data_IF_908455615233
#
_entry.id   IF_908455615233
#
_cell.length_a   1.000
_cell.length_b   1.000
_cell.length_c   1.000
_cell.angle_alpha   90.00
_cell.angle_beta   90.00
_cell.angle_gamma   90.00
#
_symmetry.space_group_name_H-M   'P 1'
#
loop_
_entity.id
_entity.type
_entity.pdbx_description
1 polymer ?
#
# COMPACT_ATOMS: atom_id res chain seq x y z
N UNK A 1 -60.20 -38.48 41.93
CA UNK A 1 -60.56 -37.60 40.84
C UNK A 1 -60.26 -36.70 40.52
N UNK A 2 -60.79 -35.51 41.28
CA UNK A 2 -60.62 -34.28 40.40
C UNK A 2 -58.98 -33.75 40.73
N UNK A 3 -58.52 -34.01 41.82
CA UNK A 3 -57.44 -33.56 42.58
C UNK A 3 -56.67 -34.61 42.24
N UNK A 4 -56.92 -35.78 41.41
CA UNK A 4 -55.29 -36.82 40.08
C UNK A 4 -55.68 -35.80 38.74
N UNK A 5 -56.62 -35.82 38.75
CA UNK A 5 -56.73 -34.82 37.22
C UNK A 5 -56.00 -33.16 37.23
N UNK A 6 -55.76 -32.67 38.33
CA UNK A 6 -55.40 -31.35 38.32
C UNK A 6 -53.68 -31.89 38.47
N UNK A 7 -53.50 -33.02 39.17
CA UNK A 7 -51.80 -33.49 39.40
C UNK A 7 -51.73 -33.73 38.14
N UNK A 8 -52.57 -34.46 37.43
CA UNK A 8 -51.89 -34.99 35.79
C UNK A 8 -51.85 -33.62 34.59
N UNK A 9 -52.32 -32.94 35.33
CA UNK A 9 -52.51 -31.68 34.25
C UNK A 9 -51.52 -30.68 34.42
N UNK A 10 -50.96 -30.65 35.45
CA UNK A 10 -49.63 -29.81 36.40
C UNK A 10 -48.42 -30.56 35.95
N UNK A 11 -48.41 -31.87 36.24
CA UNK A 11 -47.11 -32.74 35.13
C UNK A 11 -47.15 -32.68 33.97
N UNK A 12 -48.03 -32.69 32.99
CA UNK A 12 -47.93 -32.57 31.36
C UNK A 12 -47.47 -31.21 31.40
N UNK A 13 -48.22 -29.97 32.13
CA UNK A 13 -47.66 -28.91 31.87
C UNK A 13 -46.25 -28.18 32.44
N UNK A 14 -45.80 -29.43 33.05
CA UNK A 14 -44.47 -29.16 33.73
C UNK A 14 -43.37 -29.59 32.56
N UNK A 15 -43.69 -30.78 32.23
CA UNK A 15 -43.61 -31.39 31.07
C UNK A 15 -43.18 -30.60 29.66
N UNK A 16 -44.56 -30.19 29.15
CA UNK A 16 -44.34 -29.13 28.18
C UNK A 16 -43.24 -27.85 28.14
N UNK A 17 -43.39 -27.82 29.48
CA UNK A 17 -42.54 -26.61 29.78
C UNK A 17 -41.04 -26.75 30.16
N UNK A 18 -40.38 -27.95 29.96
CA UNK A 18 -39.15 -28.33 30.06
C UNK A 18 -39.00 -29.00 28.52
N UNK A 19 -39.80 -29.44 27.87
CA UNK A 19 -39.85 -29.74 26.19
C UNK A 19 -39.53 -28.42 25.66
N UNK A 20 -40.04 -27.39 25.93
CA UNK A 20 -40.05 -25.80 25.21
C UNK A 20 -38.96 -24.79 25.44
N UNK A 21 -39.01 -25.64 27.18
CA UNK A 21 -37.37 -24.87 27.49
C UNK A 21 -35.98 -25.07 26.66
N UNK A 22 -35.80 -26.52 26.39
CA UNK A 22 -34.89 -27.40 25.58
C UNK A 22 -35.35 -27.01 24.26
N UNK A 23 -35.72 -26.85 23.81
CA UNK A 23 -36.31 -26.27 22.13
C UNK A 23 -36.20 -25.23 22.46
N UNK A 24 -36.25 -23.95 22.88
CA UNK A 24 -35.62 -22.68 22.84
C UNK A 24 -34.05 -22.22 22.71
N UNK A 25 -33.48 -23.14 24.44
CA UNK A 25 -31.73 -23.18 24.67
C UNK A 25 -31.66 -24.16 23.50
N UNK A 26 -32.28 -24.91 22.23
CA UNK A 26 -31.45 -25.44 21.08
C UNK A 26 -31.37 -24.64 19.89
N UNK A 27 -32.55 -23.87 19.80
CA UNK A 27 -32.67 -23.06 18.59
C UNK A 27 -31.77 -21.57 18.93
N UNK A 28 -31.17 -21.20 20.25
CA UNK A 28 -30.30 -20.27 20.83
C UNK A 28 -29.07 -20.90 20.00
N UNK A 29 -29.14 -22.03 20.70
CA UNK A 29 -27.37 -22.29 20.43
C UNK A 29 -27.38 -22.60 18.49
N UNK A 30 -28.04 -22.91 18.15
CA UNK A 30 -27.95 -22.96 16.54
C UNK A 30 -27.80 -21.43 16.22
N UNK A 31 -28.77 -20.64 16.50
CA UNK A 31 -28.91 -19.30 16.06
C UNK A 31 -26.95 -18.49 16.25
N UNK A 32 -26.18 -18.87 17.28
CA UNK A 32 -25.64 -18.56 17.50
C UNK A 32 -23.97 -19.20 17.13
N UNK A 33 -24.49 -20.23 16.83
CA UNK A 33 -23.30 -21.24 15.92
C UNK A 33 -23.67 -20.88 14.29
N UNK A 34 -24.53 -20.60 13.84
CA UNK A 34 -24.68 -19.99 12.59
C UNK A 34 -24.30 -18.46 12.64
N UNK A 35 -24.40 -17.56 13.36
CA UNK A 35 -23.58 -16.07 13.45
C UNK A 35 -22.39 -16.41 13.99
N UNK A 36 -21.81 -17.22 14.69
CA UNK A 36 -20.38 -17.07 14.63
C UNK A 36 -20.04 -17.89 13.20
N UNK A 37 -20.41 -18.65 12.80
CA UNK A 37 -19.63 -19.15 11.25
C UNK A 37 -19.63 -18.02 10.72
N UNK A 38 -21.26 -17.24 10.20
CA UNK A 38 -21.09 -16.03 9.44
C UNK A 38 -19.61 -15.22 9.61
N UNK A 39 -19.82 -14.82 10.90
CA UNK A 39 -18.84 -13.94 10.82
C UNK A 39 -17.29 -14.11 10.75
N UNK A 40 -16.67 -14.87 11.19
CA UNK A 40 -15.75 -15.95 11.33
C UNK A 40 -15.31 -16.10 9.55
N UNK A 41 -16.21 -16.49 8.63
CA UNK A 41 -15.86 -16.35 7.21
C UNK A 41 -15.90 -15.09 6.81
N UNK A 42 -16.58 -14.04 7.24
CA UNK A 42 -16.93 -12.09 6.62
C UNK A 42 -15.48 -12.00 7.17
N UNK A 43 -15.08 -11.96 8.73
CA UNK A 43 -13.55 -11.75 8.75
C UNK A 43 -12.48 -12.31 8.27
N UNK A 44 -12.22 -14.06 7.82
CA UNK A 44 -11.51 -14.24 6.63
C UNK A 44 -11.30 -13.71 5.89
N UNK A 45 -12.41 -13.88 4.32
CA UNK A 45 -12.78 -12.61 3.61
C UNK A 45 -12.15 -11.39 3.58
N UNK A 46 -12.17 -10.61 4.50
CA UNK A 46 -11.62 -9.02 4.75
C UNK A 46 -10.65 -9.08 4.68
N UNK A 47 -9.86 -9.86 5.60
CA UNK A 47 -8.73 -10.08 5.99
C UNK A 47 -7.64 -10.15 4.66
N UNK A 48 -8.21 -11.37 4.17
CA UNK A 48 -7.54 -11.62 2.85
C UNK A 48 -7.58 -10.86 1.74
N UNK A 49 -8.92 -9.81 1.47
CA UNK A 49 -8.86 -9.42 0.30
C UNK A 49 -7.67 -7.89 0.79
N UNK A 50 -7.72 -7.58 1.98
CA UNK A 50 -6.36 -6.45 2.27
C UNK A 50 -5.33 -6.63 2.35
N UNK A 51 -5.11 -7.30 2.68
CA UNK A 51 -3.53 -8.76 2.62
C UNK A 51 -3.73 -8.35 1.14
N UNK A 52 -4.37 -9.31 0.18
CA UNK A 52 -4.27 -8.94 -1.23
C UNK A 52 -3.83 -7.38 -1.67
N UNK A 53 -4.69 -6.81 -1.62
CA UNK A 53 -4.90 -5.38 -1.98
C UNK A 53 -3.15 -4.26 -1.42
N UNK A 54 -3.33 -4.85 -0.57
CA UNK A 54 -1.96 -4.17 0.71
C UNK A 54 -0.52 -4.28 -0.40
N UNK A 55 -0.40 -5.68 -0.87
CA UNK A 55 0.70 -6.45 -1.45
C UNK A 55 0.44 -5.80 -2.35
N UNK A 56 -0.49 -5.74 -3.55
CA UNK A 56 -0.67 -5.22 -5.11
C UNK A 56 -0.31 -3.79 -4.73
N UNK A 57 -0.30 -3.15 -3.83
CA UNK A 57 -0.52 -1.74 -3.88
C UNK A 57 1.39 -1.36 -3.74
N UNK A 58 1.69 -2.53 -2.59
CA UNK A 58 2.89 -2.84 -2.21
C UNK A 58 3.99 -2.82 -3.78
N UNK A 59 3.65 -3.86 -4.60
CA UNK A 59 3.84 -3.87 -5.79
C UNK A 59 3.92 -2.54 -6.53
N UNK A 60 2.82 -2.10 -6.72
CA UNK A 60 2.80 -0.85 -7.89
C UNK A 60 3.56 -0.06 -7.18
N UNK A 61 4.06 0.31 -6.16
CA UNK A 61 5.06 1.15 -5.52
C UNK A 61 6.41 1.12 -5.90
N UNK A 62 6.73 -0.39 -5.39
CA UNK A 62 7.50 -0.68 -5.83
C UNK A 62 8.41 -0.97 -7.34
N UNK A 63 7.57 -1.04 -8.57
CA UNK A 63 6.98 -0.86 -9.65
C UNK A 63 8.01 0.38 -10.24
N UNK A 64 6.60 1.28 -9.49
CA UNK A 64 6.79 3.19 -10.10
C UNK A 64 8.35 3.58 -9.61
N UNK A 65 8.87 3.22 -8.33
CA UNK A 65 10.06 3.50 -7.74
C UNK A 65 10.89 2.80 -8.51
N UNK A 66 11.16 1.40 -9.07
CA UNK A 66 11.84 0.67 -9.89
C UNK A 66 12.03 1.38 -11.22
N UNK A 67 11.14 1.71 -12.16
CA UNK A 67 10.64 2.78 -13.24
C UNK A 67 11.44 3.86 -13.35
N UNK A 68 11.56 5.04 -11.92
CA UNK A 68 11.73 5.89 -11.59
C UNK A 68 13.29 5.93 -11.45
N UNK A 69 13.79 4.93 -10.68
CA UNK A 69 15.65 4.70 -10.94
C UNK A 69 16.26 4.61 -12.09
N UNK A 70 15.71 3.38 -12.74
CA UNK A 70 16.32 3.18 -14.01
C UNK A 70 16.20 4.27 -15.10
N UNK A 71 15.32 5.08 -14.93
CA UNK A 71 15.28 6.46 -15.70
C UNK A 71 15.98 7.47 -15.71
N UNK A 72 16.46 7.48 -13.79
CA UNK A 72 17.87 8.27 -13.66
C UNK A 72 18.81 7.84 -13.68
N UNK A 73 19.00 6.46 -13.85
CA UNK A 73 20.60 5.59 -14.47
C UNK A 73 20.37 5.81 -15.86
N UNK A 74 19.49 5.59 -17.03
CA UNK A 74 19.69 6.45 -18.10
C UNK A 74 19.92 7.67 -18.40
N UNK A 75 19.45 8.27 -17.67
CA UNK A 75 19.79 10.27 -17.85
C UNK A 75 21.08 10.38 -17.23
N UNK A 76 21.69 9.70 -16.71
CA UNK A 76 22.77 9.77 -15.96
C UNK A 76 23.79 9.11 -17.20
N UNK A 77 23.24 8.04 -17.82
CA UNK A 77 24.56 7.61 -18.94
C UNK A 77 24.45 8.39 -19.85
N UNK A 78 23.29 9.53 -20.78
CA UNK A 78 23.10 9.94 -21.23
C UNK A 78 23.99 11.09 -20.93
N UNK A 79 23.98 11.85 -19.95
CA UNK A 79 25.02 13.11 -19.72
C UNK A 79 26.36 13.19 -19.79
N UNK A 80 26.71 11.12 -19.42
CA UNK A 80 27.80 11.22 -19.25
C UNK A 80 29.13 10.80 -20.38
N UNK A 81 27.81 10.49 -21.56
CA UNK A 81 28.27 10.40 -22.63
C UNK A 81 28.41 11.53 -23.41
N UNK A 82 28.27 12.35 -23.05
CA UNK A 82 28.63 14.13 -23.57
C UNK A 82 29.84 14.20 -23.21
N UNK A 83 30.65 14.83 -24.38
CA UNK A 83 32.09 15.04 -24.60
C UNK A 83 32.55 16.36 -23.77
N UNK A 84 31.59 17.70 -23.64
CA UNK A 84 31.26 18.47 -23.30
C UNK A 84 31.46 18.05 -21.49
N UNK A 85 31.01 17.14 -20.77
CA UNK A 85 30.85 16.38 -19.20
C UNK A 85 32.42 15.80 -19.56
N UNK A 86 32.85 14.94 -20.33
CA UNK A 86 33.87 14.50 -20.57
C UNK A 86 35.22 15.00 -20.05
N UNK A 87 35.02 15.74 -20.87
CA UNK A 87 35.95 17.02 -21.55
C UNK A 87 36.43 18.37 -20.57
N UNK A 88 35.62 18.80 -19.81
CA UNK A 88 34.98 19.77 -18.91
C UNK A 88 35.06 21.07 -19.93
N UNK A 89 34.70 21.52 -21.04
CA UNK A 89 34.44 22.26 -21.69
C UNK A 89 33.50 23.37 -21.08
N UNK A 90 33.90 24.12 -20.94
CA UNK A 90 32.58 25.24 -19.56
C UNK A 90 31.54 25.63 -20.54
N UNK A 91 31.67 26.59 -21.49
CA UNK A 91 30.30 26.82 -22.29
C UNK A 91 29.80 25.80 -22.71
N UNK A 92 30.15 24.86 -23.31
CA UNK A 92 29.58 23.70 -23.94
C UNK A 92 28.88 22.97 -23.20
N UNK A 93 29.18 22.36 -22.03
CA UNK A 93 28.62 21.62 -21.00
C UNK A 93 28.07 22.82 -20.66
N UNK A 94 27.70 23.88 -20.17
CA UNK A 94 26.08 24.83 -19.57
C UNK A 94 25.58 24.73 -20.60
N UNK A 95 25.54 24.43 -22.40
CA UNK A 95 24.46 24.53 -23.28
C UNK A 95 24.30 22.93 -23.18
N UNK A 96 24.84 22.28 -22.98
CA UNK A 96 24.38 20.60 -23.35
C UNK A 96 23.37 20.12 -21.57
N UNK A 97 24.12 20.59 -20.96
CA UNK A 97 23.33 20.40 -19.74
C UNK A 97 21.65 20.79 -19.60
N UNK A 98 21.84 22.23 -19.92
CA UNK A 98 20.73 22.99 -20.28
C UNK A 98 19.40 22.27 -20.95
N UNK A 99 19.96 22.01 -22.09
CA UNK A 99 19.06 21.45 -22.86
C UNK A 99 18.70 19.87 -22.91
N UNK A 100 19.74 19.76 -22.38
CA UNK A 100 19.26 18.47 -21.28
C UNK A 100 17.83 18.21 -20.27
N UNK A 101 18.32 19.25 -19.40
CA UNK A 101 17.41 19.80 -18.37
C UNK A 101 15.94 20.25 -18.80
N UNK A 102 16.30 20.80 -19.41
CA UNK A 102 14.92 20.84 -20.61
C UNK A 102 13.95 19.67 -20.67
N UNK A 103 14.32 18.89 -21.49
CA UNK A 103 13.74 17.51 -22.45
C UNK A 103 13.33 16.69 -20.74
N UNK A 104 14.39 16.84 -19.46
CA UNK A 104 14.13 16.05 -18.18
C UNK A 104 13.48 16.70 -17.63
N UNK A 105 13.05 17.99 -17.29
CA UNK A 105 12.50 18.70 -16.04
C UNK A 105 10.47 18.04 -16.05
N UNK A 106 10.35 17.71 -17.34
CA UNK A 106 8.81 17.54 -17.00
C UNK A 106 9.05 16.04 -15.94
N UNK A 107 10.00 15.36 -16.10
CA UNK A 107 9.70 13.99 -15.70
C UNK A 107 10.56 14.17 -13.74
N UNK A 108 10.51 15.21 -13.75
CA UNK A 108 10.73 15.57 -12.02
C UNK A 108 12.04 15.62 -11.56
N UNK A 109 12.86 16.19 -12.60
CA UNK A 109 14.63 16.62 -12.69
C UNK A 109 14.36 17.87 -11.97
N UNK A 110 14.49 18.13 -10.54
CA UNK A 110 14.77 19.39 -10.04
C UNK A 110 16.19 20.29 -10.75
N UNK A 111 17.28 19.65 -10.75
CA UNK A 111 18.13 19.93 -10.91
C UNK A 111 19.04 18.90 -11.70
N UNK A 112 20.39 19.50 -12.44
CA UNK A 112 21.52 19.05 -12.85
C UNK A 112 22.40 19.30 -12.78
N UNK A 113 23.22 19.25 -11.47
CA UNK A 113 25.02 19.30 -11.32
C UNK A 113 26.21 18.29 -11.44
N UNK A 114 27.37 19.20 -12.05
CA UNK A 114 28.29 18.33 -12.76
C UNK A 114 28.89 18.64 -11.23
N UNK A 115 30.16 17.48 -10.73
CA UNK A 115 30.76 17.77 -10.10
C UNK A 115 32.29 17.10 -10.33
N UNK A 116 33.27 17.52 -10.16
CA UNK A 116 34.20 17.48 -10.27
C UNK A 116 35.06 16.38 -9.86
N UNK A 117 36.53 16.75 -9.40
CA UNK A 117 36.94 15.04 -8.70
C UNK A 117 37.27 15.18 -7.34
N UNK A 118 36.85 16.53 -6.98
CA UNK A 118 37.10 16.89 -5.75
C UNK A 118 35.59 17.17 -4.79
N UNK A 119 34.59 16.41 -5.59
CA UNK A 119 33.21 17.13 -5.18
C UNK A 119 32.76 18.34 -5.39
N UNK A 120 33.21 19.31 -5.87
CA UNK A 120 32.90 20.38 -5.82
C UNK A 120 32.18 20.82 -7.31
N UNK A 121 30.69 21.39 -6.84
CA UNK A 121 29.57 21.92 -8.10
C UNK A 121 30.49 23.30 -9.10
N UNK A 122 31.00 22.56 -10.00
CA UNK A 122 31.49 23.20 -11.77
C UNK A 122 30.07 23.61 -12.37
N UNK A 123 29.09 22.64 -12.45
CA UNK A 123 28.03 23.57 -12.82
C UNK A 123 26.73 23.13 -12.53
N UNK A 124 25.97 23.72 -12.69
CA UNK A 124 24.26 23.64 -11.95
C UNK A 124 23.59 23.87 -12.60
N UNK A 125 22.07 23.70 -12.70
CA UNK A 125 20.72 24.21 -13.21
C UNK A 125 20.01 24.85 -12.35
N UNK A 126 20.18 24.52 -11.08
CA UNK A 126 19.79 25.50 -9.95
C UNK A 126 20.76 26.08 -9.65
N UNK A 127 20.31 27.86 -10.28
CA UNK A 127 21.76 28.70 -9.39
C UNK A 127 21.96 28.89 -8.22
N UNK A 128 21.12 28.57 -7.49
CA UNK A 128 21.15 28.61 -6.18
C UNK A 128 22.36 27.42 -5.46
N UNK A 129 22.60 26.59 -6.04
CA UNK A 129 23.41 25.28 -5.90
C UNK A 129 25.40 25.75 -5.83
N UNK A 130 25.45 26.52 -6.98
CA UNK A 130 26.94 26.83 -7.31
C UNK A 130 26.98 28.05 -6.00
N UNK A 131 27.57 27.37 -5.21
CA UNK A 131 28.08 28.03 -3.70
C UNK A 131 28.29 29.39 -3.62
N UNK A 132 27.52 30.32 -3.04
CA UNK A 132 28.14 31.50 -2.54
C UNK A 132 29.49 31.85 -2.28
N UNK A 133 29.96 32.56 -3.04
CA UNK A 133 31.21 32.85 -2.15
C UNK A 133 31.02 34.25 -1.62
#
# INVERSE_FOLDING_TARGET
MQREREREREKMQKQFNIILSIAVVFLLIVIAGVAFYFNSRVEGEIVSILGKSQVQIARQVSGALKEYIQARENGLKVLSSFESIRKRLPGKMEDDVNSYFEYVKMYFVNAISVLDERGEVVYSTMKQAIGEK
#
